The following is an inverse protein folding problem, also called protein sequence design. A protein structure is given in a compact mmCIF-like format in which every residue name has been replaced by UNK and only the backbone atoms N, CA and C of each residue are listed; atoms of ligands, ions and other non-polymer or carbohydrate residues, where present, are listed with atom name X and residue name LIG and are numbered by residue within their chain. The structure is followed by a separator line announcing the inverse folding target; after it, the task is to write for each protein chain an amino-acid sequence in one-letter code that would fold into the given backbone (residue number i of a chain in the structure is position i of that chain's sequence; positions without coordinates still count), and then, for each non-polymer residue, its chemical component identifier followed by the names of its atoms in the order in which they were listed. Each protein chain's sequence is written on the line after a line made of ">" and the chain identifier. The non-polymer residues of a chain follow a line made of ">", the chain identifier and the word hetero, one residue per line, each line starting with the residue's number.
data_IF_415187016531
#
_entry.id   IF_415187016531
#
_cell.length_a   1.000
_cell.length_b   1.000
_cell.length_c   1.000
_cell.angle_alpha   90.00
_cell.angle_beta   90.00
_cell.angle_gamma   90.00
#
_symmetry.space_group_name_H-M   'P 1'
#
loop_
_entity.id
_entity.type
_entity.pdbx_description
1 polymer ?
#
# COMPACT_ATOMS: atom_id res chain seq x y z
N UNK A 1 -13.89 -41.05 32.29
CA UNK A 1 -13.45 -40.71 30.78
C UNK A 1 -14.76 -41.49 30.21
N UNK A 2 -16.07 -40.99 30.02
CA UNK A 2 -17.05 -41.50 29.31
C UNK A 2 -16.94 -41.45 27.83
N UNK A 3 -16.65 -42.11 27.29
CA UNK A 3 -16.56 -42.04 25.68
C UNK A 3 -17.97 -41.70 25.42
N UNK A 4 -17.93 -40.12 24.32
CA UNK A 4 -18.89 -39.95 23.72
C UNK A 4 -19.40 -40.27 22.15
N UNK A 5 -19.79 -41.70 22.19
CA UNK A 5 -20.65 -42.42 21.11
C UNK A 5 -21.46 -41.06 20.71
N UNK A 6 -20.99 -40.53 19.65
CA UNK A 6 -21.43 -40.21 18.62
C UNK A 6 -22.29 -41.18 17.54
N UNK A 7 -23.57 -41.85 17.91
CA UNK A 7 -24.17 -42.33 17.72
C UNK A 7 -25.27 -41.75 16.20
N UNK A 8 -24.67 -42.03 15.33
CA UNK A 8 -25.21 -41.75 14.23
C UNK A 8 -26.57 -41.71 14.09
N UNK A 9 -27.12 -40.31 14.07
CA UNK A 9 -28.61 -40.04 12.91
C UNK A 9 -28.59 -38.99 13.31
N UNK A 10 -28.06 -38.15 12.00
CA UNK A 10 -28.11 -36.73 11.22
C UNK A 10 -29.31 -36.30 11.28
N UNK A 11 -29.99 -35.64 11.61
CA UNK A 11 -31.42 -35.41 11.24
C UNK A 11 -31.48 -34.87 10.27
N UNK A 12 -30.69 -34.70 9.48
CA UNK A 12 -30.80 -33.61 8.15
C UNK A 12 -32.06 -33.79 7.49
N UNK A 13 -32.58 -34.81 7.50
CA UNK A 13 -33.95 -35.23 6.63
C UNK A 13 -35.26 -34.28 7.85
N UNK A 14 -35.10 -34.11 8.10
CA UNK A 14 -36.24 -33.37 8.83
C UNK A 14 -36.06 -32.09 8.75
N UNK A 15 -37.52 -31.58 8.47
CA UNK A 15 -37.61 -29.90 8.15
C UNK A 15 -38.33 -29.24 8.90
N UNK A 16 -38.07 -29.77 10.25
CA UNK A 16 -37.88 -28.67 12.04
C UNK A 16 -36.37 -28.41 11.66
N UNK A 17 -35.82 -29.54 12.13
CA UNK A 17 -34.24 -29.17 12.22
C UNK A 17 -33.26 -27.94 10.92
N UNK A 18 -34.00 -28.34 9.98
CA UNK A 18 -33.31 -27.56 8.57
C UNK A 18 -34.34 -26.01 8.52
N UNK A 19 -35.26 -26.02 9.19
CA UNK A 19 -35.37 -24.44 9.24
C UNK A 19 -34.90 -24.03 10.64
N UNK A 20 -34.69 -24.63 11.77
CA UNK A 20 -33.42 -24.06 13.28
C UNK A 20 -32.32 -23.78 12.71
N UNK A 21 -31.93 -24.73 11.88
CA UNK A 21 -30.30 -24.85 11.53
C UNK A 21 -30.18 -23.61 10.30
N UNK A 22 -30.97 -23.26 9.57
CA UNK A 22 -31.20 -22.07 8.55
C UNK A 22 -31.14 -20.72 9.48
N UNK A 23 -31.96 -20.67 10.48
CA UNK A 23 -32.42 -19.37 11.61
C UNK A 23 -30.83 -18.98 11.39
N UNK A 24 -30.06 -20.24 12.13
CA UNK A 24 -28.80 -19.98 13.20
C UNK A 24 -27.81 -19.47 11.76
N UNK A 25 -27.74 -20.07 10.34
CA UNK A 25 -27.04 -19.31 9.54
C UNK A 25 -27.19 -18.16 8.86
N UNK A 26 -28.90 -18.29 9.46
CA UNK A 26 -28.98 -16.74 8.86
C UNK A 26 -28.41 -15.56 9.74
N UNK A 27 -27.76 -15.61 10.76
CA UNK A 27 -26.95 -14.52 11.67
C UNK A 27 -24.83 -14.32 11.29
N UNK A 28 -25.11 -15.74 10.20
CA UNK A 28 -23.80 -15.48 9.29
C UNK A 28 -23.97 -14.64 8.05
N UNK A 29 -24.65 -14.12 7.79
CA UNK A 29 -25.12 -13.53 6.68
C UNK A 29 -24.56 -12.11 7.03
N UNK A 30 -24.91 -11.08 7.79
CA UNK A 30 -24.46 -9.90 8.42
C UNK A 30 -22.85 -9.87 8.72
N UNK A 31 -22.59 -11.22 8.70
CA UNK A 31 -20.58 -11.12 8.60
C UNK A 31 -19.97 -11.14 7.53
N UNK A 32 -20.62 -12.01 6.11
CA UNK A 32 -20.61 -11.95 4.91
C UNK A 32 -20.14 -10.96 4.37
N UNK A 33 -21.60 -9.68 4.59
CA UNK A 33 -22.28 -8.90 3.96
C UNK A 33 -21.22 -7.75 4.18
N UNK A 34 -20.84 -7.74 5.81
CA UNK A 34 -19.53 -6.49 6.43
C UNK A 34 -18.16 -7.05 5.96
N UNK A 35 -17.54 -8.31 5.93
CA UNK A 35 -16.73 -8.88 5.18
C UNK A 35 -16.55 -8.37 3.76
N UNK A 36 -17.51 -8.92 3.39
CA UNK A 36 -16.70 -8.46 1.80
C UNK A 36 -17.10 -6.79 1.42
N UNK A 37 -17.50 -6.03 2.16
CA UNK A 37 -17.56 -4.70 2.09
C UNK A 37 -16.64 -4.30 2.79
N UNK A 38 -15.98 -4.37 3.60
CA UNK A 38 -14.59 -4.01 4.12
C UNK A 38 -13.41 -4.47 3.28
N UNK A 39 -13.58 -5.74 2.47
CA UNK A 39 -13.11 -6.26 1.50
C UNK A 39 -12.32 -5.01 0.38
N UNK A 40 -13.88 -4.67 0.00
CA UNK A 40 -13.86 -3.22 -1.54
C UNK A 40 -12.75 -2.48 -0.77
N UNK A 41 -13.03 -1.95 -0.08
CA UNK A 41 -13.22 -0.91 1.24
C UNK A 41 -11.07 -0.87 0.97
N UNK A 42 -10.72 -1.76 1.99
CA UNK A 42 -9.26 -2.06 1.97
C UNK A 42 -8.64 -2.12 0.60
N UNK A 43 -9.27 -2.69 -0.31
CA UNK A 43 -8.47 -2.98 -1.52
C UNK A 43 -8.20 -1.62 -2.43
N UNK A 44 -9.50 -0.61 -2.22
CA UNK A 44 -9.48 0.43 -2.95
C UNK A 44 -8.76 1.60 -1.94
N UNK A 45 -8.48 1.52 -0.82
CA UNK A 45 -7.48 2.36 0.00
C UNK A 45 -6.09 1.80 -0.17
N UNK A 46 -5.96 0.57 0.05
CA UNK A 46 -4.40 -0.05 -0.20
C UNK A 46 -3.68 0.46 -1.80
N UNK A 47 -4.52 0.27 -2.99
CA UNK A 47 -4.14 1.11 -4.58
C UNK A 47 -4.02 2.58 -4.49
N UNK A 48 -4.68 3.19 -3.63
CA UNK A 48 -4.33 4.54 -3.22
C UNK A 48 -3.06 5.10 -2.26
N UNK A 49 -2.87 4.17 -1.52
CA UNK A 49 -1.86 3.98 -0.72
C UNK A 49 -0.39 3.74 -1.34
N UNK A 50 -0.78 3.09 -2.22
CA UNK A 50 0.54 2.34 -2.95
C UNK A 50 0.92 3.46 -4.20
N UNK A 51 -0.49 4.12 -4.58
CA UNK A 51 -0.18 5.66 -5.54
C UNK A 51 0.51 6.39 -4.94
N UNK A 52 -0.01 6.65 -3.91
CA UNK A 52 0.49 7.73 -2.76
C UNK A 52 1.71 7.63 -2.44
N UNK A 53 2.48 6.60 -1.90
CA UNK A 53 3.79 6.08 -1.58
C UNK A 53 4.66 6.14 -2.74
N UNK A 54 4.60 5.91 -4.00
CA UNK A 54 5.37 5.72 -4.87
C UNK A 54 5.46 7.40 -5.13
N UNK A 55 4.24 8.48 -5.25
CA UNK A 55 4.52 9.70 -5.37
C UNK A 55 5.13 10.57 -4.78
N UNK A 56 5.24 10.35 -2.56
CA UNK A 56 5.97 10.54 -2.00
C UNK A 56 7.56 10.51 -2.35
N UNK A 57 8.12 9.47 -2.61
CA UNK A 57 9.38 8.63 -2.46
C UNK A 57 9.83 9.78 -3.96
N UNK A 58 9.16 9.38 -4.87
CA UNK A 58 9.56 10.24 -6.44
C UNK A 58 9.74 11.96 -5.78
N UNK A 59 8.90 12.05 -5.34
CA UNK A 59 8.83 13.85 -4.91
C UNK A 59 9.85 14.02 -4.22
N UNK A 60 9.97 13.31 -3.00
CA UNK A 60 11.76 13.50 -2.09
C UNK A 60 12.96 13.14 -2.43
N UNK A 61 12.77 12.63 -3.67
CA UNK A 61 13.91 12.43 -4.27
C UNK A 61 14.26 13.35 -5.71
N UNK A 62 13.39 14.05 -6.08
CA UNK A 62 13.10 15.21 -6.70
C UNK A 62 13.45 16.50 -6.10
N UNK A 63 13.41 16.62 -4.95
CA UNK A 63 13.50 17.79 -4.23
C UNK A 63 14.87 17.87 -3.54
N UNK A 64 15.26 15.86 -3.46
CA UNK A 64 16.91 15.98 -2.94
C UNK A 64 17.74 16.29 -3.97
N UNK A 65 17.34 16.23 -5.67
CA UNK A 65 18.13 16.51 -6.49
C UNK A 65 18.20 17.94 -6.73
N UNK A 66 16.86 18.69 -7.02
CA UNK A 66 17.28 19.89 -6.78
C UNK A 66 17.95 20.89 -5.67
N UNK A 67 17.75 20.38 -4.18
CA UNK A 67 18.25 20.93 -3.28
C UNK A 67 20.18 20.78 -3.47
N UNK A 68 20.18 19.56 -3.99
CA UNK A 68 21.70 19.31 -4.76
C UNK A 68 22.45 20.36 -5.75
N UNK A 69 21.79 20.46 -7.03
CA UNK A 69 21.86 21.06 -7.83
C UNK A 69 21.98 22.64 -7.68
N UNK A 70 20.99 23.18 -6.31
CA UNK A 70 21.06 24.31 -6.15
C UNK A 70 22.23 24.54 -5.08
N UNK A 71 22.34 23.59 -4.13
CA UNK A 71 24.22 23.91 -3.69
C UNK A 71 24.92 23.90 -4.54
N UNK A 72 24.61 23.00 -5.20
CA UNK A 72 25.94 23.33 -5.98
C UNK A 72 26.28 24.24 -6.82
N UNK A 73 25.10 25.38 -7.69
CA UNK A 73 25.07 26.51 -8.30
C UNK A 73 25.43 27.62 -7.55
N UNK A 74 25.38 27.95 -6.24
CA UNK A 74 25.96 28.81 -5.05
C UNK A 74 27.11 28.44 -4.89
N UNK A 75 27.54 27.58 -4.60
CA UNK A 75 29.22 27.04 -4.57
C UNK A 75 29.68 27.77 -5.87
N UNK A 76 29.17 27.35 -7.19
CA UNK A 76 29.96 27.64 -8.08
C UNK A 76 29.58 29.46 -8.04
N UNK A 77 29.19 29.83 -7.64
CA UNK A 77 28.98 31.60 -7.58
C UNK A 77 29.73 31.97 -6.33
N UNK A 78 30.23 31.18 -5.39
CA UNK A 78 30.92 31.61 -4.33
C UNK A 78 32.06 31.03 -4.53
N UNK A 79 32.97 30.37 -5.64
CA UNK A 79 33.94 30.56 -6.49
C UNK A 79 34.40 32.04 -6.92
N UNK A 80 33.45 32.26 -7.81
CA UNK A 80 33.91 33.87 -8.66
C UNK A 80 33.65 34.77 -7.53
N UNK A 81 33.33 34.32 -6.48
CA UNK A 81 33.33 36.07 -5.59
C UNK A 81 34.47 35.70 -4.35
N UNK A 82 35.17 34.44 -4.70
CA UNK A 82 36.38 34.30 -3.87
C UNK A 82 37.47 35.71 -4.18
N UNK A 83 37.90 36.38 -3.75
CA UNK A 83 38.95 37.25 -4.24
C UNK A 83 40.21 36.73 -4.09
N UNK A 84 40.64 35.32 -3.78
CA UNK A 84 41.83 34.44 -3.85
C UNK A 84 41.65 34.03 -5.18
N UNK A 85 40.38 33.46 -5.98
CA UNK A 85 40.35 32.79 -7.04
C UNK A 85 40.36 33.89 -8.15
N UNK A 86 39.80 35.05 -7.88
CA UNK A 86 39.71 36.17 -8.84
C UNK A 86 41.21 36.73 -8.83
N UNK A 87 41.96 37.02 -8.32
CA UNK A 87 43.22 37.28 -8.25
C UNK A 87 44.32 36.20 -9.13
N UNK A 88 44.17 35.00 -9.27
CA UNK A 88 44.68 33.92 -9.83
C UNK A 88 44.02 33.75 -11.47
N UNK A 89 42.77 34.13 -11.69
CA UNK A 89 42.37 34.38 -12.72
C UNK A 89 43.03 35.40 -13.68
N UNK A 90 43.24 36.34 -13.50
CA UNK A 90 44.12 37.90 -14.14
C UNK A 90 45.32 37.44 -14.37
N UNK A 91 45.89 37.86 -15.47
CA UNK A 91 47.03 37.47 -16.15
C UNK A 91 48.05 37.72 -15.79
N UNK A 92 49.07 36.91 -15.22
CA UNK A 92 50.23 36.45 -15.00
C UNK A 92 51.47 37.99 -15.05
N UNK A 93 51.23 38.98 -15.70
CA UNK A 93 51.97 39.92 -16.38
C UNK A 93 52.04 40.68 -14.66
N UNK A 94 51.04 40.34 -13.84
CA UNK A 94 51.15 41.88 -12.70
C UNK A 94 51.56 40.61 -11.18
N UNK A 95 51.82 39.56 -10.95
CA UNK A 95 52.20 39.19 -10.41
C UNK A 95 54.01 39.43 -9.65
N UNK A 96 53.92 40.00 -8.35
CA UNK A 96 55.49 39.49 -7.99
C UNK A 96 56.01 38.01 -7.72
N UNK A 97 57.33 37.91 -7.43
CA UNK A 97 57.84 36.03 -7.47
C UNK A 97 57.14 35.74 -6.04
N UNK A 98 56.92 36.52 -4.89
CA UNK A 98 56.39 36.26 -3.82
C UNK A 98 54.87 35.36 -3.67
N UNK A 99 53.86 35.56 -5.42
CA UNK A 99 52.66 35.35 -5.27
C UNK A 99 52.12 33.86 -5.96
N UNK A 100 54.04 33.40 -6.73
CA UNK A 100 53.90 32.03 -7.19
C UNK A 100 53.80 31.22 -6.23
N UNK A 101 53.98 31.39 -4.34
CA UNK A 101 53.76 30.56 -3.41
C UNK A 101 51.93 30.29 -3.44
N UNK A 102 51.20 30.98 -3.93
CA UNK A 102 49.67 30.66 -3.66
C UNK A 102 49.33 30.23 -4.75
N UNK A 103 49.64 29.58 -5.89
CA UNK A 103 49.36 28.81 -7.00
C UNK A 103 48.40 27.88 -6.70
N UNK A 104 48.61 27.29 -5.57
CA UNK A 104 47.68 25.82 -4.91
C UNK A 104 46.07 26.51 -4.64
N UNK A 105 46.03 27.71 -4.56
CA UNK A 105 44.41 27.92 -4.47
C UNK A 105 43.10 27.25 -4.71
N UNK A 106 43.43 27.79 -6.12
CA UNK A 106 42.39 27.15 -7.35
C UNK A 106 41.96 25.67 -7.27
N UNK A 107 42.96 24.73 -7.50
CA UNK A 107 42.92 23.51 -7.10
C UNK A 107 42.32 23.12 -6.26
N UNK A 108 42.73 23.64 -4.59
CA UNK A 108 41.60 23.63 -3.39
C UNK A 108 40.59 24.15 -2.91
N UNK A 109 40.47 24.89 -3.49
CA UNK A 109 39.35 25.89 -3.85
C UNK A 109 38.00 24.64 -4.42
N UNK A 110 38.44 23.88 -5.78
CA UNK A 110 38.06 23.53 -5.98
C UNK A 110 37.27 22.16 -5.83
N UNK A 111 38.34 21.39 -5.29
CA UNK A 111 38.54 20.52 -4.37
C UNK A 111 37.38 20.42 -3.23
N UNK A 112 37.54 21.62 -2.24
CA UNK A 112 37.02 21.86 -1.15
C UNK A 112 35.12 22.23 -1.73
N UNK A 113 34.93 22.77 -2.52
CA UNK A 113 33.89 22.77 -3.45
C UNK A 113 32.85 21.50 -3.91
N UNK A 114 34.03 20.38 -4.20
CA UNK A 114 33.51 19.31 -5.28
C UNK A 114 33.08 18.50 -3.81
N UNK A 115 34.38 18.61 -2.54
CA UNK A 115 33.51 17.97 -1.16
C UNK A 115 32.52 18.10 -0.25
N UNK A 116 31.82 19.35 -0.97
CA UNK A 116 30.89 20.31 0.03
C UNK A 116 29.25 20.03 -0.65
N UNK A 117 29.71 19.28 -2.28
CA UNK A 117 28.40 19.69 -2.51
C UNK A 117 27.92 17.75 -3.24
N UNK A 118 28.91 17.34 -2.77
CA UNK A 118 28.55 16.01 -2.07
C UNK A 118 28.48 14.95 -3.65
N UNK A 119 27.65 13.77 -3.46
CA UNK A 119 28.38 12.90 -4.18
C UNK A 119 27.52 12.83 -6.04
N UNK A 120 26.54 13.90 -5.89
CA UNK A 120 25.85 13.92 -7.04
C UNK A 120 26.90 14.61 -8.44
N UNK A 121 27.79 15.32 -7.49
CA UNK A 121 28.71 15.74 -8.53
C UNK A 121 29.51 14.62 -9.08
N UNK A 122 29.56 14.59 -10.26
CA UNK A 122 30.68 13.89 -11.03
C UNK A 122 32.53 14.34 -11.07
N UNK A 123 32.34 15.55 -11.26
CA UNK A 123 33.64 16.40 -11.51
C UNK A 123 33.04 18.07 -11.60
N UNK A 124 34.12 18.62 -11.39
CA UNK A 124 34.08 20.14 -11.29
C UNK A 124 35.49 20.84 -12.18
N UNK A 125 35.25 21.67 -12.96
CA UNK A 125 36.72 22.03 -13.43
C UNK A 125 36.47 23.70 -13.92
N UNK A 126 37.89 24.17 -13.57
CA UNK A 126 37.68 26.21 -14.45
C UNK A 126 38.44 25.83 -15.84
N UNK A 127 38.26 26.82 -16.72
CA UNK A 127 38.61 26.52 -18.21
C UNK A 127 38.69 28.38 -18.66
N UNK A 128 39.94 28.44 -18.96
CA UNK A 128 40.02 30.51 -18.49
C UNK A 128 40.82 30.36 -19.40
N UNK A 129 40.59 31.20 -20.93
CA UNK A 129 40.70 31.85 -21.81
C UNK A 129 41.10 30.55 -23.26
N UNK A 130 40.80 29.32 -23.36
CA UNK A 130 40.67 28.26 -23.90
C UNK A 130 42.26 28.01 -24.16
N UNK A 131 42.79 28.57 -23.01
CA UNK A 131 44.37 27.53 -22.59
C UNK A 131 44.98 26.60 -21.13
N UNK A 132 43.75 27.09 -20.35
CA UNK A 132 44.42 26.55 -19.31
C UNK A 132 43.05 25.92 -18.80
N UNK A 133 42.82 24.66 -17.73
CA UNK A 133 41.88 23.84 -17.69
C UNK A 133 42.58 23.39 -15.77
N UNK A 134 41.46 24.36 -14.93
CA UNK A 134 41.58 24.07 -13.76
C UNK A 134 40.68 23.10 -12.97
N UNK A 135 41.56 21.90 -12.18
CA UNK A 135 40.49 20.70 -11.37
C UNK A 135 40.72 21.21 -10.23
N UNK A 136 40.51 20.07 -9.16
CA UNK A 136 40.77 19.36 -8.30
C UNK A 136 42.01 18.98 -8.05
N UNK A 137 42.55 18.42 -9.17
CA UNK A 137 43.82 17.36 -9.05
C UNK A 137 44.84 18.31 -9.37
N UNK A 138 44.77 19.27 -10.56
CA UNK A 138 45.81 20.29 -10.47
C UNK A 138 45.46 21.49 -11.90
N UNK A 139 46.48 21.35 -12.85
CA UNK A 139 46.14 22.60 -13.81
C UNK A 139 46.76 21.67 -15.03
N UNK A 140 45.72 21.96 -16.27
CA UNK A 140 45.65 20.91 -17.29
C UNK A 140 46.02 21.70 -18.29
N UNK A 141 46.35 21.65 -19.95
CA UNK A 141 46.26 22.00 -20.85
C UNK A 141 44.75 22.20 -21.64
N UNK A 142 44.53 22.62 -22.02
CA UNK A 142 42.81 23.02 -22.52
C UNK A 142 42.96 21.51 -23.38
N UNK A 143 43.50 21.52 -24.44
CA UNK A 143 43.50 20.63 -25.76
C UNK A 143 43.48 19.20 -25.07
N UNK A 144 44.73 19.40 -24.15
CA UNK A 144 44.70 18.01 -23.42
C UNK A 144 43.72 17.28 -22.75
N UNK A 145 43.17 18.47 -22.08
CA UNK A 145 42.32 18.03 -20.98
C UNK A 145 40.93 17.39 -21.90
N UNK A 146 40.45 18.04 -22.85
CA UNK A 146 38.95 17.57 -23.47
C UNK A 146 39.56 16.23 -24.65
N UNK A 147 40.80 16.17 -24.79
CA UNK A 147 40.67 14.67 -25.92
C UNK A 147 41.90 13.53 -25.14
N UNK A 148 42.03 13.97 -23.83
CA UNK A 148 42.49 12.79 -23.16
C UNK A 148 42.51 12.54 -21.67
N UNK A 149 41.78 13.85 -20.83
CA UNK A 149 41.47 13.52 -19.79
C UNK A 149 40.14 13.14 -19.09
N UNK A 150 39.47 14.16 -19.94
CA UNK A 150 37.69 14.20 -19.98
C UNK A 150 37.11 14.31 -21.10
N UNK A 151 36.61 13.45 -21.80
CA UNK A 151 36.21 13.27 -23.09
C UNK A 151 34.78 13.48 -23.01
N UNK A 152 34.38 14.48 -23.70
CA UNK A 152 32.73 14.35 -23.94
C UNK A 152 32.41 14.00 -25.59
N UNK A 153 31.19 12.57 -25.48
CA UNK A 153 31.27 11.98 -27.14
C UNK A 153 30.35 13.18 -27.75
N UNK A 154 29.29 14.56 -26.96
CA UNK A 154 28.51 15.04 -27.78
C UNK A 154 29.27 16.68 -27.32
N UNK A 155 29.98 16.71 -27.34
CA UNK A 155 30.67 18.17 -27.29
C UNK A 155 32.17 18.22 -26.93
N UNK A 156 32.54 18.66 -28.63
CA UNK A 156 34.24 18.46 -28.85
C UNK A 156 34.92 20.07 -28.24
N UNK A 157 36.00 20.07 -28.66
CA UNK A 157 36.85 21.42 -28.50
C UNK A 157 36.60 22.85 -28.79
N UNK A 158 35.87 22.64 -29.77
CA UNK A 158 35.36 23.71 -30.76
C UNK A 158 34.02 24.48 -30.22
N UNK A 159 33.29 23.46 -29.67
CA UNK A 159 32.37 23.34 -28.70
C UNK A 159 32.48 23.99 -27.27
N UNK A 160 33.81 23.90 -26.34
CA UNK A 160 33.68 24.06 -25.43
C UNK A 160 34.57 25.46 -25.42
N UNK A 161 35.15 25.50 -26.91
CA UNK A 161 35.49 27.17 -26.63
C UNK A 161 34.53 28.27 -26.79
N UNK A 162 33.64 28.10 -28.18
CA UNK A 162 32.27 28.59 -28.05
C UNK A 162 31.46 29.13 -26.96
N UNK A 163 31.63 28.36 -26.11
CA UNK A 163 31.09 28.80 -24.42
C UNK A 163 31.48 29.58 -23.58
N UNK A 164 33.16 29.36 -23.45
CA UNK A 164 34.10 30.88 -23.16
C UNK A 164 33.25 32.22 -23.63
N UNK A 165 32.80 32.61 -24.52
CA UNK A 165 32.86 33.69 -25.35
C UNK A 165 30.91 33.80 -24.80
N UNK A 166 30.16 33.09 -24.40
CA UNK A 166 28.64 33.53 -24.12
C UNK A 166 28.67 34.08 -22.33
N UNK A 167 28.35 35.00 -22.00
CA UNK A 167 28.04 35.35 -20.60
C UNK A 167 26.62 35.04 -20.56
N UNK A 168 26.75 33.64 -19.70
CA UNK A 168 25.21 33.24 -19.69
C UNK A 168 25.53 32.44 -18.14
N UNK A 169 24.75 32.72 -17.56
CA UNK A 169 25.00 32.49 -15.95
C UNK A 169 25.32 31.23 -15.32
N UNK A 170 23.89 30.55 -16.14
CA UNK A 170 24.03 29.01 -15.82
C UNK A 170 22.90 28.72 -17.03
N UNK A 171 24.02 27.57 -17.54
CA UNK A 171 23.19 27.09 -18.68
C UNK A 171 23.51 25.23 -18.54
N UNK A 172 22.11 24.48 -18.97
CA UNK A 172 22.18 23.20 -18.60
C UNK A 172 22.19 22.58 -20.02
N UNK A 173 23.51 21.46 -20.07
CA UNK A 173 23.48 21.16 -21.49
C UNK A 173 22.82 19.89 -21.23
N UNK A 174 22.58 18.78 -22.43
CA UNK A 174 22.32 17.69 -22.91
C UNK A 174 23.16 16.54 -22.12
N UNK A 175 22.63 15.65 -21.72
CA UNK A 175 23.43 14.60 -21.53
C UNK A 175 24.44 13.87 -22.68
N UNK A 176 25.84 13.90 -21.90
CA UNK A 176 26.67 12.90 -22.91
C UNK A 176 27.29 12.18 -22.23
N UNK A 177 27.56 11.24 -23.34
CA UNK A 177 28.95 10.36 -22.32
C UNK A 177 30.21 11.10 -22.12
N UNK A 178 30.80 9.92 -21.25
CA UNK A 178 31.87 10.92 -20.99
C UNK A 178 33.03 9.58 -20.78
N UNK A 179 33.96 9.98 -21.06
CA UNK A 179 35.37 8.96 -20.83
C UNK A 179 36.17 10.02 -20.49
N UNK A 180 36.77 9.34 -18.95
CA UNK A 180 37.25 9.61 -17.82
C UNK A 180 38.83 8.61 -18.25
N UNK A 181 40.13 9.09 -18.40
CA UNK A 181 40.83 8.46 -18.38
C UNK A 181 41.57 7.38 -16.99
N UNK A 182 41.47 5.98 -18.00
CA UNK A 182 41.47 5.01 -17.10
C UNK A 182 40.08 4.45 -16.27
N UNK A 183 38.77 4.82 -16.53
CA UNK A 183 37.71 4.90 -15.84
C UNK A 183 37.09 4.62 -16.98
N UNK A 184 35.58 3.58 -16.79
CA UNK A 184 34.47 3.13 -17.09
C UNK A 184 34.19 4.43 -17.64
N UNK A 185 33.16 4.30 -19.09
CA UNK A 185 32.01 5.42 -19.50
C UNK A 185 30.88 5.40 -18.64
N UNK A 186 30.92 6.82 -18.37
CA UNK A 186 29.46 7.01 -17.56
C UNK A 186 28.69 8.41 -18.24
N UNK A 187 27.53 8.59 -18.14
CA UNK A 187 27.09 10.16 -18.77
C UNK A 187 26.84 10.93 -17.63
N UNK A 188 27.08 11.85 -18.23
CA UNK A 188 27.31 13.51 -17.56
C UNK A 188 26.32 14.51 -18.00
N UNK A 189 25.61 14.85 -17.23
CA UNK A 189 24.73 16.33 -17.28
C UNK A 189 25.72 17.37 -16.87
N UNK A 190 26.40 18.19 -17.74
CA UNK A 190 26.79 19.41 -17.82
C UNK A 190 26.28 21.00 -17.67
N UNK A 191 26.73 21.20 -16.50
CA UNK A 191 26.15 22.82 -15.91
C UNK A 191 27.85 23.65 -16.52
N UNK A 192 27.25 24.94 -17.44
CA UNK A 192 28.37 26.00 -17.73
C UNK A 192 27.79 26.95 -16.65
N UNK A 193 28.87 27.74 -16.15
CA UNK A 193 28.82 29.00 -15.45
C UNK A 193 29.52 29.43 -16.16
N UNK A 194 29.60 30.67 -17.14
CA UNK A 194 30.55 31.02 -17.85
C UNK A 194 30.60 32.85 -17.12
N UNK A 195 31.73 33.27 -17.17
CA UNK A 195 31.55 34.62 -16.89
C UNK A 195 32.84 35.47 -16.99
N UNK A 196 32.63 36.75 -17.98
CA UNK A 196 33.95 37.68 -17.93
C UNK A 196 34.21 38.07 -16.77
N UNK A 197 35.81 38.33 -16.17
CA UNK A 197 36.15 38.80 -14.75
C UNK A 197 37.57 39.41 -15.74
N UNK A 198 37.43 40.76 -15.22
CA UNK A 198 38.65 41.70 -15.74
C UNK A 198 39.59 41.53 -17.00
N UNK A 199 38.69 41.14 -17.82
CA UNK A 199 38.72 41.11 -19.39
C UNK A 199 39.40 39.79 -19.84
N UNK A 200 39.29 38.70 -18.89
CA UNK A 200 39.05 36.89 -19.11
C UNK A 200 38.21 36.50 -19.17
N UNK A 201 38.13 35.53 -19.81
CA UNK A 201 37.23 34.60 -20.49
C UNK A 201 37.18 33.63 -19.23
N UNK A 202 36.28 33.08 -18.34
CA UNK A 202 36.65 31.79 -17.15
C UNK A 202 35.14 31.46 -17.66
N UNK A 203 35.21 29.82 -17.86
CA UNK A 203 33.81 29.21 -17.38
C UNK A 203 34.17 27.70 -16.42
N UNK A 204 33.09 27.77 -15.61
CA UNK A 204 33.16 26.69 -14.54
C UNK A 204 32.06 25.54 -15.89
N UNK A 205 32.85 24.43 -15.60
CA UNK A 205 31.89 23.47 -15.73
C UNK A 205 31.58 22.52 -14.59
N UNK A 206 30.57 21.90 -14.09
CA UNK A 206 29.82 21.15 -12.97
C UNK A 206 29.55 19.76 -14.04
N UNK A 207 29.97 18.67 -13.45
CA UNK A 207 29.12 17.80 -14.20
C UNK A 207 28.32 16.73 -12.97
N UNK A 208 27.37 16.40 -13.75
CA UNK A 208 26.53 15.51 -12.54
C UNK A 208 26.03 14.34 -13.16
N UNK A 209 26.53 13.32 -12.48
CA UNK A 209 26.26 12.10 -13.02
C UNK A 209 24.49 11.25 -12.71
N UNK A 210 24.62 10.92 -13.78
CA UNK A 210 23.31 10.80 -14.51
C UNK A 210 23.03 8.98 -13.56
N UNK A 211 24.13 8.29 -13.50
CA UNK A 211 24.08 7.02 -12.73
C UNK A 211 23.61 7.67 -11.05
N UNK A 212 24.30 8.41 -10.55
CA UNK A 212 24.44 8.58 -9.35
C UNK A 212 22.52 9.20 -9.09
N UNK A 213 22.06 9.77 -9.71
CA UNK A 213 20.97 10.28 -9.85
C UNK A 213 19.88 9.07 -10.27
N UNK A 214 19.82 8.40 -10.76
CA UNK A 214 19.38 6.86 -11.04
C UNK A 214 19.40 6.23 -10.26
N UNK A 215 20.40 5.97 -8.83
CA UNK A 215 20.58 5.31 -7.78
C UNK A 215 20.05 6.32 -6.81
N UNK A 216 19.82 7.37 -6.51
CA UNK A 216 19.22 8.16 -5.61
C UNK A 216 17.62 7.82 -5.69
N UNK A 217 16.92 7.82 -7.14
CA UNK A 217 15.68 8.07 -7.23
C UNK A 217 15.72 6.54 -6.86
N UNK A 218 16.24 5.26 -7.29
CA UNK A 218 15.86 3.85 -7.02
C UNK A 218 15.98 3.48 -5.81
N UNK A 219 16.84 4.30 -4.96
CA UNK A 219 17.04 3.67 -3.37
C UNK A 219 16.29 3.76 -2.54
N UNK A 220 15.22 5.23 -3.29
CA UNK A 220 14.30 6.34 -2.44
C UNK A 220 13.19 5.43 -2.74
N UNK A 221 12.71 5.06 -3.79
CA UNK A 221 11.53 4.18 -4.75
C UNK A 221 10.69 3.60 -4.18
N UNK A 222 11.42 2.41 -3.13
CA UNK A 222 11.19 1.61 -2.52
C UNK A 222 10.08 0.33 -3.36
N UNK A 223 10.18 0.29 -4.49
CA UNK A 223 9.87 -1.30 -5.18
C UNK A 223 10.86 -1.61 -6.66
N UNK A 224 11.41 -2.76 -6.72
CA UNK A 224 12.81 -2.99 -7.00
C UNK A 224 12.04 -3.53 -9.02
N UNK A 225 10.73 -3.49 -9.45
CA UNK A 225 10.46 -3.55 -10.22
C UNK A 225 10.01 -2.18 -10.71
N UNK A 226 10.04 -1.16 -10.29
CA UNK A 226 9.26 0.28 -10.61
C UNK A 226 11.01 0.70 -11.73
N UNK A 227 9.95 1.15 -12.81
CA UNK A 227 11.06 1.84 -14.11
C UNK A 227 10.91 3.43 -13.91
N UNK A 228 12.04 3.70 -13.98
CA UNK A 228 12.05 5.56 -13.85
C UNK A 228 12.64 6.29 -15.00
N UNK A 229 11.84 7.52 -15.59
CA UNK A 229 12.29 8.02 -16.61
C UNK A 229 12.51 9.30 -16.17
N UNK A 230 13.43 10.68 -16.65
CA UNK A 230 13.82 11.97 -16.03
C UNK A 230 13.67 12.91 -17.35
N UNK A 231 12.70 13.70 -17.49
CA UNK A 231 12.70 14.05 -18.72
C UNK A 231 13.15 15.63 -18.54
N UNK A 232 14.00 16.61 -19.00
CA UNK A 232 13.96 17.89 -18.86
C UNK A 232 12.49 18.84 -19.56
N UNK A 233 13.15 20.18 -19.31
CA UNK A 233 12.31 21.21 -19.53
C UNK A 233 11.61 20.86 -21.10
N UNK A 234 12.39 20.63 -21.80
CA UNK A 234 12.11 20.79 -23.44
C UNK A 234 11.10 19.18 -23.69
N UNK A 235 10.76 18.60 -22.86
CA UNK A 235 10.42 17.00 -23.20
C UNK A 235 11.16 15.90 -23.71
N UNK A 236 12.89 16.25 -23.46
CA UNK A 236 13.62 15.68 -24.01
C UNK A 236 14.21 14.06 -22.85
N UNK A 237 14.43 13.38 -23.11
CA UNK A 237 14.80 12.38 -22.25
C UNK A 237 15.79 12.37 -21.72
N UNK A 238 16.35 12.71 -20.62
CA UNK A 238 17.24 12.95 -19.40
C UNK A 238 17.78 11.34 -19.46
N UNK A 239 17.04 10.46 -19.02
CA UNK A 239 17.68 9.34 -18.19
C UNK A 239 16.52 7.92 -17.86
N UNK A 240 16.92 7.22 -18.40
CA UNK A 240 15.99 6.05 -18.42
C UNK A 240 16.44 4.68 -17.98
N UNK A 241 15.57 3.82 -16.98
CA UNK A 241 15.78 2.59 -16.45
C UNK A 241 15.53 1.37 -17.60
N UNK A 242 14.81 1.82 -18.48
CA UNK A 242 13.92 1.27 -19.63
C UNK A 242 15.22 1.25 -20.61
N UNK A 243 15.66 -0.19 -20.62
CA UNK A 243 16.29 -0.88 -21.29
C UNK A 243 15.87 -0.69 -23.15
N UNK A 244 14.78 -0.75 -23.37
CA UNK A 244 13.91 -0.76 -24.96
C UNK A 244 13.02 -0.01 -24.37
N UNK A 245 13.18 1.06 -25.04
CA UNK A 245 12.01 2.18 -25.26
C UNK A 245 11.14 1.82 -26.01
N UNK A 246 10.93 0.93 -27.01
CA UNK A 246 10.02 0.87 -28.55
C UNK A 246 8.60 0.55 -27.85
N UNK A 247 8.30 -0.61 -26.82
CA UNK A 247 7.18 -0.90 -26.42
C UNK A 247 6.06 0.49 -25.56
N UNK A 248 7.45 1.22 -25.15
CA UNK A 248 6.73 2.37 -24.12
C UNK A 248 6.65 3.76 -25.16
N UNK A 249 6.84 3.89 -26.01
CA UNK A 249 7.36 5.27 -27.07
C UNK A 249 5.78 5.84 -27.19
N UNK A 250 4.84 4.98 -27.78
CA UNK A 250 3.69 5.67 -28.18
C UNK A 250 2.96 5.94 -26.85
N UNK A 251 3.11 5.09 -25.59
CA UNK A 251 2.54 5.50 -24.12
C UNK A 251 3.22 7.13 -23.74
N UNK A 252 4.37 7.08 -23.43
CA UNK A 252 5.37 8.05 -23.03
C UNK A 252 4.84 9.45 -23.98
N UNK A 253 4.70 9.35 -24.75
CA UNK A 253 4.16 10.60 -25.47
C UNK A 253 3.08 10.69 -25.73
N UNK A 254 1.97 9.81 -25.50
CA UNK A 254 0.53 10.45 -24.87
C UNK A 254 0.63 11.50 -23.80
N UNK A 255 1.59 10.62 -22.27
CA UNK A 255 1.58 11.23 -20.94
C UNK A 255 2.52 12.59 -21.34
N UNK A 256 3.20 12.68 -21.63
CA UNK A 256 4.12 14.09 -21.77
C UNK A 256 3.00 15.17 -22.79
N UNK A 257 2.49 14.80 -23.92
CA UNK A 257 1.27 15.59 -24.16
C UNK A 257 0.43 16.47 -23.72
N UNK A 258 -0.48 14.75 -22.91
CA UNK A 258 -1.62 15.50 -21.82
C UNK A 258 -1.57 16.17 -20.64
N UNK A 259 -0.17 15.94 -20.16
CA UNK A 259 0.76 16.36 -18.63
C UNK A 259 -0.21 15.51 -17.77
N UNK A 260 -0.33 14.20 -17.59
CA UNK A 260 -1.34 13.36 -16.70
C UNK A 260 -0.22 13.14 -15.49
N UNK A 261 -1.13 13.67 -14.44
CA UNK A 261 -0.14 13.52 -13.21
C UNK A 261 0.18 11.78 -12.58
N UNK A 262 -0.96 11.17 -12.94
CA UNK A 262 -1.22 9.88 -12.50
C UNK A 262 -2.24 8.82 -12.96
N UNK A 263 -2.16 7.89 -13.80
CA UNK A 263 -2.45 6.84 -14.26
C UNK A 263 -2.58 5.71 -14.45
N UNK A 264 -3.43 5.26 -15.19
CA UNK A 264 -2.86 3.06 -15.50
C UNK A 264 -2.71 3.16 -17.04
N UNK A 265 -1.57 2.87 -17.18
CA UNK A 265 -1.02 1.96 -18.65
C UNK A 265 -0.86 0.77 -18.28
N UNK A 266 -1.51 0.30 -19.65
CA UNK A 266 -1.34 -0.87 -20.45
C UNK A 266 -0.26 -1.11 -21.68
N UNK A 267 0.73 -1.89 -21.31
CA UNK A 267 1.82 -2.21 -22.29
C UNK A 267 2.27 -3.60 -22.23
N UNK A 268 2.27 -4.22 -23.50
CA UNK A 268 2.23 -5.46 -23.65
C UNK A 268 1.65 -6.45 -23.18
N UNK A 269 0.03 -6.02 -22.58
CA UNK A 269 -1.11 -6.82 -21.76
C UNK A 269 -0.44 -6.50 -20.53
N UNK A 270 0.40 -6.19 -19.86
CA UNK A 270 0.75 -6.06 -18.56
C UNK A 270 0.01 -4.66 -18.00
N UNK A 271 -0.45 -4.13 -16.71
CA UNK A 271 -1.03 -3.07 -16.14
C UNK A 271 0.14 -2.36 -15.70
N UNK A 272 -0.05 -0.97 -15.40
CA UNK A 272 1.22 -0.22 -14.75
C UNK A 272 0.16 1.10 -13.86
N UNK A 273 1.21 1.02 -13.12
CA UNK A 273 0.59 2.62 -12.48
C UNK A 273 1.61 3.62 -12.77
N UNK A 274 1.44 4.13 -13.56
CA UNK A 274 2.07 6.17 -13.92
C UNK A 274 1.91 7.00 -12.70
N UNK A 275 3.09 7.30 -12.09
CA UNK A 275 2.87 8.39 -11.23
C UNK A 275 4.22 9.61 -11.50
N UNK A 276 3.84 10.52 -11.58
CA UNK A 276 5.07 11.98 -11.93
C UNK A 276 5.55 13.16 -11.28
N UNK A 277 6.10 13.57 -11.13
CA UNK A 277 6.31 14.76 -10.34
C UNK A 277 7.63 15.87 -10.77
N UNK A 278 7.42 17.14 -10.72
CA UNK A 278 8.06 17.91 -11.54
C UNK A 278 8.74 18.60 -10.61
N UNK A 279 10.58 18.68 -10.66
CA UNK A 279 10.94 19.93 -10.05
C UNK A 279 10.69 21.15 -10.51
N UNK A 280 10.45 21.67 -9.51
CA UNK A 280 10.61 23.03 -8.86
C UNK A 280 11.14 24.25 -9.59
N UNK A 281 13.05 23.35 -9.26
CA UNK A 281 13.98 24.41 -10.13
C UNK A 281 14.63 24.20 -11.25
N UNK A 282 14.20 23.35 -11.86
CA UNK A 282 14.91 22.77 -13.15
C UNK A 282 14.18 22.30 -14.11
N UNK A 283 12.64 22.36 -13.95
CA UNK A 283 11.68 22.16 -14.89
C UNK A 283 11.66 20.75 -15.12
N UNK A 284 12.68 20.04 -14.64
CA UNK A 284 12.94 18.63 -14.56
C UNK A 284 11.38 17.55 -14.35
N UNK A 285 11.06 16.51 -15.12
CA UNK A 285 10.05 15.54 -14.99
C UNK A 285 10.53 14.91 -14.77
N UNK A 286 9.79 13.90 -13.07
CA UNK A 286 10.43 12.43 -12.87
C UNK A 286 9.24 11.69 -13.12
N UNK A 287 8.96 10.25 -14.19
CA UNK A 287 8.38 9.67 -13.97
C UNK A 287 8.74 8.37 -13.09
N UNK A 288 7.53 7.76 -12.37
CA UNK A 288 7.76 6.10 -11.75
C UNK A 288 6.61 5.78 -12.76
N UNK A 289 7.12 4.52 -13.25
CA UNK A 289 6.19 2.97 -13.67
C UNK A 289 6.25 1.69 -13.15
N UNK A 290 5.30 2.04 -12.37
CA UNK A 290 5.50 0.62 -11.53
C UNK A 290 4.35 -0.53 -11.95
N UNK A 291 5.15 -1.75 -12.06
CA UNK A 291 3.85 -2.85 -12.39
C UNK A 291 2.78 -2.96 -11.18
N UNK A 292 1.62 -3.07 -11.81
CA UNK A 292 0.68 -3.34 -10.62
C UNK A 292 0.32 -4.59 -9.92
N UNK A 293 1.14 -5.67 -10.84
CA UNK A 293 1.98 -6.90 -9.75
C UNK A 293 2.38 -6.43 -8.38
N UNK A 294 3.14 -5.93 -8.26
CA UNK A 294 3.78 -5.26 -7.37
C UNK A 294 2.46 -4.79 -6.00
N UNK A 295 1.66 -4.10 -6.85
CA UNK A 295 0.88 -4.05 -5.74
C UNK A 295 -0.39 -5.17 -5.00
N UNK A 296 -0.14 -5.93 -6.13
CA UNK A 296 -1.02 -7.31 -6.21
C UNK A 296 -0.22 -8.23 -5.17
N UNK A 297 0.79 -8.43 -5.28
CA UNK A 297 1.90 -9.33 -4.76
C UNK A 297 1.99 -8.85 -3.02
N UNK A 298 1.75 -7.48 -2.95
CA UNK A 298 2.21 -7.21 -1.70
C UNK A 298 0.10 -7.31 -0.95
N UNK A 299 -0.44 -6.73 -1.62
CA UNK A 299 -2.06 -6.83 -1.02
C UNK A 299 -2.59 -8.01 -0.67
N UNK A 300 -2.27 -9.14 -1.96
CA UNK A 300 -2.14 -10.69 -1.72
C UNK A 300 -2.11 -11.36 -0.49
N UNK A 301 -1.22 -11.03 -0.13
CA UNK A 301 -0.51 -11.64 1.62
C UNK A 301 -1.57 -11.49 2.39
N UNK A 302 -2.32 -9.49 2.35
CA UNK A 302 -2.65 -9.09 3.65
C UNK A 302 -4.02 -9.94 3.66
N UNK A 303 -4.75 -9.77 2.52
CA UNK A 303 -6.11 -10.42 1.99
C UNK A 303 -6.44 -11.58 2.10
N UNK A 304 -5.58 -12.71 1.59
CA UNK A 304 -5.03 -13.99 2.47
C UNK A 304 -5.19 -14.36 3.82
N UNK A 305 -4.25 -13.30 4.81
CA UNK A 305 -4.94 -13.28 6.02
C UNK A 305 -6.30 -13.11 7.06
N UNK A 306 -6.75 -11.87 6.21
CA UNK A 306 -8.17 -11.11 6.49
C UNK A 306 -8.60 -12.47 5.79
N UNK A 307 -9.07 -12.99 4.68
CA UNK A 307 -9.61 -14.15 4.23
C UNK A 307 -9.95 -15.39 4.52
N UNK A 308 -8.41 -15.93 5.19
CA UNK A 308 -8.32 -16.91 6.24
C UNK A 308 -9.16 -17.25 7.72
N UNK A 309 -8.53 -15.68 8.44
CA UNK A 309 -9.37 -15.41 9.36
C UNK A 309 -11.29 -15.05 9.16
N UNK A 310 -11.62 -14.81 8.20
CA UNK A 310 -12.94 -14.81 7.76
C UNK A 310 -13.50 -16.21 7.20
N UNK A 311 -12.60 -17.29 6.51
CA UNK A 311 -13.01 -18.46 6.63
C UNK A 311 -13.42 -19.53 7.63
N UNK A 312 -12.18 -19.04 8.46
CA UNK A 312 -12.40 -19.83 10.08
C UNK A 312 -13.00 -19.60 10.88
N UNK A 313 -13.62 -18.05 11.00
CA UNK A 313 -15.22 -18.01 11.48
C UNK A 313 -16.10 -18.65 10.67
N UNK A 314 -16.50 -18.30 9.91
CA UNK A 314 -17.02 -18.84 9.13
C UNK A 314 -17.92 -20.64 9.50
N UNK A 315 -16.38 -21.64 9.48
CA UNK A 315 -16.48 -22.62 10.01
C UNK A 315 -16.89 -22.76 10.93
N UNK A 316 -16.37 -22.03 11.78
CA UNK A 316 -16.84 -22.03 13.53
C UNK A 316 -17.91 -21.90 14.29
N UNK A 317 -18.76 -20.39 13.21
CA UNK A 317 -20.06 -20.48 13.21
C UNK A 317 -21.21 -21.31 12.73
N UNK A 318 -20.55 -21.95 11.31
CA UNK A 318 -21.27 -23.58 11.01
C UNK A 318 -21.38 -23.93 12.18
N UNK A 319 -20.23 -24.62 12.78
CA UNK A 319 -20.09 -25.73 13.29
C UNK A 319 -21.51 -25.52 14.73
N UNK A 320 -20.86 -24.22 15.48
CA UNK A 320 -21.80 -23.42 16.44
C UNK A 320 -23.58 -23.56 16.09
N UNK A 321 -23.49 -22.95 14.72
CA UNK A 321 -25.37 -22.99 14.49
C UNK A 321 -25.48 -24.78 14.24
N UNK A 322 -24.92 -25.68 14.08
CA UNK A 322 -24.90 -26.99 13.88
C UNK A 322 -25.39 -27.86 15.41
N UNK A 323 -24.36 -27.52 16.26
CA UNK A 323 -24.36 -27.87 17.44
C UNK A 323 -25.90 -27.43 18.25
N UNK A 324 -25.86 -25.64 18.15
CA UNK A 324 -27.01 -25.15 19.05
C UNK A 324 -28.33 -25.51 18.08
N UNK A 325 -28.67 -25.95 16.67
CA UNK A 325 -29.53 -26.73 16.18
C UNK A 325 -30.17 -28.10 16.17
N UNK A 326 -29.04 -28.41 16.59
CA UNK A 326 -28.44 -30.03 17.37
C UNK A 326 -29.68 -30.07 18.45
N UNK A 327 -28.75 -29.22 19.66
CA UNK A 327 -28.71 -28.87 21.18
C UNK A 327 -30.73 -28.63 21.51
N UNK A 328 -31.07 -27.65 20.46
CA UNK A 328 -32.38 -27.39 20.44
C UNK A 328 -33.50 -28.75 19.43
N UNK A 329 -32.92 -29.13 19.19
CA UNK A 329 -34.15 -29.98 18.14
C UNK A 329 -34.00 -30.90 19.30
N UNK A 330 -33.24 -31.85 19.79
CA UNK A 330 -32.90 -32.91 20.46
C UNK A 330 -34.20 -33.18 21.72
N UNK A 331 -34.46 -31.82 22.59
CA UNK A 331 -35.47 -32.30 23.18
C UNK A 331 -36.96 -32.23 22.20
N UNK A 332 -36.88 -31.68 21.17
CA UNK A 332 -37.90 -31.56 20.79
C UNK A 332 -38.16 -33.11 20.33
N UNK A 333 -37.42 -33.87 20.06
CA UNK A 333 -37.55 -35.17 19.34
C UNK A 333 -37.96 -35.92 20.76
N UNK A 334 -37.04 -35.91 21.47
CA UNK A 334 -37.85 -36.68 22.94
C UNK A 334 -39.16 -36.64 23.84
N UNK A 335 -39.55 -35.55 23.05
CA UNK A 335 -41.14 -35.40 23.33
C UNK A 335 -41.66 -35.74 22.18
N UNK A 336 -41.79 -35.58 20.62
CA UNK A 336 -42.52 -36.06 19.76
C UNK A 336 -42.10 -37.95 19.98
N UNK A 337 -41.16 -38.57 20.44
CA UNK A 337 -40.95 -40.12 20.37
C UNK A 337 -41.90 -40.32 21.82
N UNK A 338 -41.89 -40.09 22.92
CA UNK A 338 -42.69 -40.00 24.14
C UNK A 338 -44.27 -40.09 23.31
N UNK A 339 -44.62 -39.16 22.98
CA UNK A 339 -45.89 -39.06 22.51
C UNK A 339 -47.09 -40.40 21.25
N UNK A 340 -45.52 -40.37 20.71
CA UNK A 340 -45.51 -41.90 19.72
C UNK A 340 -45.77 -42.96 20.26
N UNK A 341 -45.26 -43.14 21.67
CA UNK A 341 -44.90 -44.51 22.06
C UNK A 341 -46.08 -45.06 22.94
N UNK A 342 -47.06 -43.71 23.42
CA UNK A 342 -48.29 -43.62 24.02
C UNK A 342 -49.41 -44.01 23.37
N UNK A 343 -49.36 -44.44 21.91
CA UNK A 343 -50.39 -45.03 20.98
C UNK A 343 -51.85 -43.59 20.68
N UNK A 344 -51.03 -42.02 20.14
CA UNK A 344 -51.81 -41.65 19.92
C UNK A 344 -52.14 -41.73 18.62
N UNK A 345 -51.13 -42.87 18.01
CA UNK A 345 -51.32 -42.41 16.29
C UNK A 345 -53.12 -42.87 16.01
N UNK A 346 -53.57 -44.01 16.79
CA UNK A 346 -55.04 -44.59 16.33
C UNK A 346 -56.29 -43.46 15.67
N UNK A 347 -56.00 -42.40 16.47
CA UNK A 347 -57.20 -41.62 15.45
C UNK A 347 -57.31 -41.03 14.20
N UNK A 348 -56.19 -40.86 13.71
CA UNK A 348 -56.04 -39.75 12.71
C UNK A 348 -55.97 -40.34 11.40
N UNK A 349 -55.55 -41.58 11.01
CA UNK A 349 -54.96 -42.19 9.88
C UNK A 349 -56.39 -41.58 8.97
N UNK A 350 -57.31 -40.64 8.55
CA UNK A 350 -58.44 -40.15 8.06
C UNK A 350 -58.12 -38.50 7.77
N UNK A 351 -57.41 -38.05 8.00
CA UNK A 351 -56.76 -36.52 7.66
C UNK A 351 -54.93 -36.30 7.31
N UNK A 352 -55.26 -36.45 6.06
CA UNK A 352 -53.88 -35.91 5.69
C UNK A 352 -53.06 -34.86 5.99
N UNK A 353 -52.44 -35.14 7.09
CA UNK A 353 -51.72 -34.06 8.24
C UNK A 353 -50.59 -33.59 7.03
N UNK A 354 -50.19 -32.31 6.66
CA UNK A 354 -48.88 -31.87 5.66
C UNK A 354 -47.79 -32.13 6.19
N UNK A 355 -47.79 -33.12 6.20
CA UNK A 355 -45.66 -34.21 6.05
C UNK A 355 -45.02 -32.66 6.48
N UNK A 356 -44.62 -32.27 7.48
CA UNK A 356 -43.55 -30.98 7.75
C UNK A 356 -43.94 -30.19 9.01
N UNK A 357 -45.24 -30.21 9.43
CA UNK A 357 -45.26 -29.44 11.02
C UNK A 357 -45.36 -30.12 11.90
N UNK A 358 -44.05 -30.13 12.47
CA UNK A 358 -43.64 -31.29 13.95
C UNK A 358 -44.32 -30.43 14.85
N UNK A 359 -44.09 -29.14 14.91
CA UNK A 359 -44.56 -28.60 16.51
C UNK A 359 -46.18 -28.06 16.27
N UNK A 360 -46.59 -28.75 15.12
CA UNK A 360 -47.86 -28.39 15.58
C UNK A 360 -48.53 -30.13 15.41
N UNK A 361 -48.06 -30.69 15.41
CA UNK A 361 -47.87 -32.10 15.94
C UNK A 361 -48.08 -32.32 17.54
N UNK A 362 -47.02 -32.02 17.81
CA UNK A 362 -46.76 -32.03 19.44
C UNK A 362 -47.82 -31.24 19.89
N UNK A 363 -48.04 -29.58 19.76
CA UNK A 363 -48.78 -29.09 19.77
C UNK A 363 -50.44 -29.73 20.11
N UNK A 364 -50.95 -30.73 19.25
CA UNK A 364 -51.97 -31.25 19.29
C UNK A 364 -51.90 -32.53 20.34
N UNK A 365 -50.28 -33.32 20.54
CA UNK A 365 -50.48 -34.40 21.30
C UNK A 365 -50.73 -33.66 22.88
N UNK A 366 -49.86 -32.17 23.05
CA UNK A 366 -50.35 -31.80 24.33
C UNK A 366 -51.76 -31.63 24.85
N UNK A 367 -52.67 -31.08 23.60
CA UNK A 367 -53.83 -31.03 24.01
C UNK A 367 -54.55 -31.90 24.07
N UNK A 368 -54.15 -32.91 23.65
CA UNK A 368 -55.28 -33.68 23.51
C UNK A 368 -55.35 -34.49 25.30
N UNK A 369 -53.66 -34.50 25.40
CA UNK A 369 -53.03 -35.03 27.16
C UNK A 369 -53.80 -33.89 27.93
N UNK A 370 -53.80 -32.62 27.92
CA UNK A 370 -54.65 -32.07 29.02
C UNK A 370 -56.14 -32.34 28.74
N UNK A 371 -56.68 -32.87 27.69
CA UNK A 371 -58.13 -33.30 27.26
C UNK A 371 -58.93 -34.33 28.30
N UNK A 372 -57.79 -35.52 27.73
CA UNK A 372 -57.73 -36.70 28.80
C UNK A 372 -57.55 -36.83 30.23
N UNK A 373 -56.54 -35.74 30.62
CA UNK A 373 -56.35 -35.60 31.67
C UNK A 373 -57.45 -35.25 33.14
N UNK A 374 -58.53 -33.45 31.99
CA UNK A 374 -59.09 -32.96 32.27
C UNK A 374 -60.28 -33.73 32.42
N UNK A 375 -60.68 -34.79 31.42
CA UNK A 375 -61.73 -35.99 31.36
C UNK A 375 -61.56 -36.79 32.38
N UNK A 376 -60.49 -37.36 32.63
CA UNK A 376 -60.12 -37.88 33.88
C UNK A 376 -60.86 -37.35 35.37
N UNK A 377 -59.86 -36.28 35.56
CA UNK A 377 -60.41 -35.52 36.39
C UNK A 377 -62.10 -35.51 36.80
N UNK A 378 -62.49 -34.88 35.62
CA UNK A 378 -64.30 -35.03 36.08
C UNK A 378 -64.74 -36.52 36.04
N UNK A 379 -64.20 -37.32 35.77
CA UNK A 379 -65.02 -38.82 35.82
C UNK A 379 -64.50 -39.50 37.72
N UNK A 380 -63.30 -38.88 37.55
CA UNK A 380 -63.05 -39.40 39.18
C UNK A 380 -63.49 -38.53 40.28
N UNK A 381 -64.10 -36.65 40.22
CA UNK A 381 -65.19 -36.74 41.19
C UNK A 381 -66.69 -36.63 40.73
N UNK A 382 -66.93 -37.44 39.61
CA UNK A 382 -68.29 -37.60 39.30
C UNK A 382 -68.15 -39.43 39.74
N UNK A 383 -67.34 -40.20 39.97
CA UNK A 383 -67.41 -41.08 40.61
C UNK A 383 -68.30 -41.80 41.63
N UNK A 384 -69.17 -42.26 41.29
CA UNK A 384 -70.35 -42.60 43.08
C UNK A 384 -69.19 -42.78 44.15
N UNK A 385 -68.06 -43.35 44.22
CA UNK A 385 -66.64 -43.69 45.17
C UNK A 385 -66.39 -42.79 45.95
N UNK A 386 -66.40 -41.52 44.98
CA UNK A 386 -65.57 -40.32 45.06
C UNK A 386 -66.49 -39.69 46.07
N UNK A 387 -67.82 -39.43 45.75
CA UNK A 387 -69.26 -38.73 46.31
C UNK A 387 -69.34 -39.41 47.21
N UNK A 388 -68.99 -40.53 47.57
CA UNK A 388 -69.31 -41.35 49.22
C UNK A 388 -68.63 -40.77 50.26
N UNK A 389 -67.00 -41.25 49.88
CA UNK A 389 -65.70 -40.61 50.69
C UNK A 389 -66.45 -38.85 51.21
N UNK A 390 -66.52 -38.14 49.61
CA UNK A 390 -66.51 -36.90 50.46
C UNK A 390 -67.99 -36.61 51.30
N UNK A 391 -68.87 -37.36 51.01
CA UNK A 391 -70.31 -37.11 52.17
C UNK A 391 -70.11 -37.46 53.48
N UNK A 392 -68.86 -38.66 53.28
CA UNK A 392 -68.60 -39.12 54.98
C UNK A 392 -67.47 -38.07 55.42
N UNK A 393 -66.75 -37.35 54.72
CA UNK A 393 -65.93 -36.30 55.25
C UNK A 393 -66.72 -35.45 55.72
N UNK A 394 -68.04 -34.80 55.27
CA UNK A 394 -68.26 -33.27 55.52
C UNK A 394 -69.32 -33.86 56.43
N UNK A 395 -69.57 -35.25 57.11
CA UNK A 395 -70.43 -35.50 58.33
C UNK A 395 -69.50 -35.24 59.85
N UNK A 396 -68.19 -35.84 59.60
CA UNK A 396 -67.08 -35.60 60.78
C UNK A 396 -66.44 -34.40 61.05
N UNK A 397 -67.48 -32.88 60.31
CA UNK A 397 -66.79 -31.86 61.05
C UNK A 397 -67.90 -30.62 61.42
N UNK A 398 -67.87 -31.08 62.74
CA UNK A 398 -68.65 -30.19 64.14
C UNK A 398 -68.02 -28.92 64.23
N UNK A 399 -69.01 -28.06 64.65
CA UNK A 399 -68.27 -26.50 64.13
C UNK A 399 -67.09 -26.35 65.56
N UNK A 400 -65.96 -26.60 65.60
CA UNK A 400 -64.81 -26.03 66.59
C UNK A 400 -64.77 -24.67 66.11
N UNK A 401 -64.81 -23.40 66.58
CA UNK A 401 -64.47 -22.20 67.22
C UNK A 401 -62.92 -21.52 66.85
N UNK A 402 -63.50 -20.11 66.44
CA UNK A 402 -62.20 -19.07 65.90
C UNK A 402 -61.70 -19.15 67.38
N UNK A 403 -59.98 -19.23 66.67
CA UNK A 403 -59.53 -17.95 67.55
C UNK A 403 -58.43 -17.45 66.72
N UNK A 404 -58.26 -16.78 66.88
CA UNK A 404 -57.58 -15.33 66.04
C UNK A 404 -56.13 -15.73 66.60
N UNK A 405 -55.09 -15.60 65.58
CA UNK A 405 -53.66 -15.10 65.54
C UNK A 405 -53.33 -14.31 64.53
N UNK A 406 -52.92 -13.09 65.15
CA UNK A 406 -51.84 -12.18 64.30
C UNK A 406 -50.75 -12.46 63.43
N UNK A 407 -50.74 -11.85 62.12
CA UNK A 407 -49.37 -11.63 61.64
C UNK A 407 -48.36 -11.50 62.97
N UNK A 408 -46.86 -11.65 61.92
CA UNK A 408 -45.92 -9.93 61.97
C UNK A 408 -45.45 -10.83 60.35
N UNK A 409 -44.96 -9.21 59.82
CA UNK A 409 -44.37 -9.06 58.73
C UNK A 409 -43.27 -9.61 59.04
N UNK A 410 -42.22 -9.89 58.27
CA UNK A 410 -40.99 -9.23 57.77
C UNK A 410 -40.57 -9.73 56.11
#
# INVERSE_FOLDING_TARGET
>A
MKSFQISSYIPIKNKLFLRILLYFLSFLLPILIIGSFLYIHFHDQAKDDFKQKIQLNLQASADFIDVYLLTAQRSSLSFYSDKNVMSYLLPYKLYAPADKVNLPNIPYTLARISNNIGELIDNIFVFVDDEKVYTKDGLENFNYFFNSIYQFAAYDQSFWRSKISTDKYLEQLNPSKVTVTNSMEKTAIPFVFARTVNGHQAAMVMTVSVERIAQTIQNNGGYSSTHYLIFDSSNDIIWTSIKDLDPWKSSIEGFTKEQINSGELRIDGNKYVLTNVKSGTYGWTYYAVTPYAEFTDQSTQIFATVASICIILLIAGCVLSFVFAYNLYSPIQKIRDILMQDGYESDYTNRPLKKGNELEWIGMGIHQIIEKNNTFKRSWISSPQTISIMCCLTQFSGPSRLMNRSYPSF
#
